data_IF_159922892928
#
_entry.id   IF_159922892928
#
_cell.length_a   1.000
_cell.length_b   1.000
_cell.length_c   1.000
_cell.angle_alpha   90.00
_cell.angle_beta   90.00
_cell.angle_gamma   90.00
#
_symmetry.space_group_name_H-M   'P 1'
#
loop_
_entity.id
_entity.type
_entity.pdbx_description
1 polymer ?
#
# COMPACT_ATOMS: atom_id res chain seq x y z
N UNK A 1 85.37 -55.24 69.79
CA UNK A 1 83.82 -55.80 70.56
C UNK A 1 82.73 -54.29 70.16
N UNK A 2 82.40 -54.71 69.04
CA UNK A 2 81.18 -54.37 68.76
C UNK A 2 79.68 -54.67 69.75
N UNK A 3 78.64 -53.61 69.73
CA UNK A 3 77.63 -53.93 68.84
C UNK A 3 76.77 -52.44 69.10
N UNK A 4 76.07 -51.78 67.26
CA UNK A 4 74.89 -51.64 67.19
C UNK A 4 74.25 -50.53 68.34
N UNK A 5 73.67 -48.98 67.63
CA UNK A 5 73.03 -48.86 66.55
C UNK A 5 72.08 -49.08 67.02
N UNK A 6 70.72 -47.53 67.70
CA UNK A 6 69.52 -48.16 67.55
C UNK A 6 68.68 -46.43 67.23
N UNK A 7 68.28 -46.41 65.63
CA UNK A 7 67.55 -44.69 65.61
C UNK A 7 66.12 -45.37 66.10
N UNK A 8 65.19 -44.64 66.47
CA UNK A 8 64.11 -44.62 66.59
C UNK A 8 63.36 -43.13 67.13
N UNK A 9 63.35 -42.11 66.58
CA UNK A 9 62.06 -41.97 65.23
C UNK A 9 60.58 -42.50 66.62
N UNK A 10 60.03 -41.43 67.11
CA UNK A 10 58.64 -41.03 67.50
C UNK A 10 58.08 -39.64 67.12
N UNK A 11 57.90 -40.09 65.96
CA UNK A 11 56.79 -39.29 64.91
C UNK A 11 55.74 -39.46 65.81
N UNK A 12 55.54 -38.80 67.42
CA UNK A 12 54.32 -38.53 67.86
C UNK A 12 52.85 -38.57 66.94
N UNK A 13 52.17 -39.88 66.58
CA UNK A 13 50.69 -40.11 66.59
C UNK A 13 49.58 -39.73 67.49
N UNK A 14 49.33 -39.03 67.50
CA UNK A 14 48.47 -38.67 67.79
C UNK A 14 47.71 -39.70 68.18
N UNK A 15 47.32 -40.51 69.25
CA UNK A 15 46.13 -42.04 69.78
C UNK A 15 44.78 -41.30 69.48
N UNK A 16 44.34 -41.47 68.94
CA UNK A 16 43.25 -41.21 68.15
C UNK A 16 41.97 -41.42 69.54
N UNK A 17 41.75 -41.30 70.37
CA UNK A 17 40.42 -42.49 71.38
C UNK A 17 39.25 -42.92 70.25
N UNK A 18 38.77 -44.00 71.28
CA UNK A 18 37.38 -44.38 70.92
C UNK A 18 36.35 -43.10 71.31
N UNK A 19 36.31 -42.45 72.60
CA UNK A 19 35.16 -41.68 72.87
C UNK A 19 35.38 -40.40 71.98
N UNK A 20 36.57 -40.19 71.27
CA UNK A 20 36.85 -39.07 70.19
C UNK A 20 35.87 -39.16 68.74
N UNK A 21 36.07 -40.48 68.84
CA UNK A 21 35.52 -41.47 67.79
C UNK A 21 34.09 -41.20 67.84
N UNK A 22 33.66 -41.35 69.01
CA UNK A 22 31.81 -41.64 69.29
C UNK A 22 31.36 -40.02 69.10
N UNK A 23 31.95 -39.17 69.63
CA UNK A 23 31.96 -37.15 69.87
C UNK A 23 31.71 -37.29 68.20
N UNK A 24 32.65 -37.56 67.34
CA UNK A 24 32.49 -37.34 65.97
C UNK A 24 31.19 -37.80 64.92
N UNK A 25 31.45 -38.88 65.16
CA UNK A 25 29.54 -40.22 65.39
C UNK A 25 28.77 -39.14 65.35
N UNK A 26 28.29 -38.96 66.62
CA UNK A 26 27.18 -38.07 67.36
C UNK A 26 26.99 -36.59 66.63
N UNK A 27 28.11 -36.03 66.22
CA UNK A 27 28.35 -34.75 65.29
C UNK A 27 27.70 -35.24 63.77
N UNK A 28 28.26 -36.15 63.31
CA UNK A 28 27.85 -36.63 61.77
C UNK A 28 26.45 -36.95 61.48
N UNK A 29 25.88 -37.43 62.47
CA UNK A 29 24.78 -38.23 62.95
C UNK A 29 23.90 -36.80 63.29
N UNK A 30 24.45 -35.77 63.99
CA UNK A 30 23.39 -34.25 63.65
C UNK A 30 23.33 -33.28 62.91
N UNK A 31 24.56 -33.97 61.45
CA UNK A 31 24.56 -33.28 60.64
C UNK A 31 23.96 -34.05 59.60
N UNK A 32 23.80 -35.12 59.78
CA UNK A 32 23.03 -36.12 58.42
C UNK A 32 21.33 -35.68 58.75
N UNK A 33 20.62 -35.83 60.38
CA UNK A 33 19.37 -35.23 60.28
C UNK A 33 19.26 -33.64 60.00
N UNK A 34 20.16 -32.91 59.73
CA UNK A 34 19.62 -31.34 59.31
C UNK A 34 19.95 -31.36 57.68
N UNK A 35 20.81 -32.33 56.86
CA UNK A 35 20.79 -32.82 55.73
C UNK A 35 19.22 -33.15 55.15
N UNK A 36 19.29 -34.64 55.83
CA UNK A 36 17.80 -35.24 55.71
C UNK A 36 16.75 -33.90 55.46
N UNK A 37 16.29 -33.05 56.99
CA UNK A 37 15.53 -32.01 56.75
C UNK A 37 15.42 -31.26 55.31
N UNK A 38 16.37 -30.68 55.00
CA UNK A 38 16.31 -29.53 54.49
C UNK A 38 15.96 -31.29 52.68
N UNK A 39 16.94 -32.04 52.60
CA UNK A 39 16.34 -32.75 51.50
C UNK A 39 14.70 -32.47 51.14
N UNK A 40 14.01 -32.96 51.91
CA UNK A 40 12.32 -32.97 52.47
C UNK A 40 11.32 -32.02 51.95
N UNK A 41 12.37 -30.73 52.71
CA UNK A 41 12.01 -29.52 52.00
C UNK A 41 12.08 -29.22 50.58
N UNK A 42 13.11 -29.53 50.41
CA UNK A 42 13.39 -28.93 48.46
C UNK A 42 13.24 -30.26 47.99
N UNK A 43 12.44 -31.34 48.24
CA UNK A 43 11.47 -32.42 47.11
C UNK A 43 10.20 -31.75 47.22
N UNK A 44 9.85 -31.00 48.25
CA UNK A 44 8.77 -29.72 47.90
C UNK A 44 8.67 -29.42 47.16
N UNK A 45 9.51 -27.77 47.61
CA UNK A 45 9.44 -26.75 46.31
C UNK A 45 10.21 -27.38 44.96
N UNK A 46 10.67 -28.79 44.67
CA UNK A 46 11.07 -29.34 43.21
C UNK A 46 9.37 -29.98 42.50
N UNK A 47 8.39 -29.96 43.60
CA UNK A 47 7.07 -30.81 43.24
C UNK A 47 6.50 -29.86 43.01
N UNK A 48 6.39 -28.53 43.90
CA UNK A 48 5.62 -27.35 42.91
C UNK A 48 5.64 -26.55 42.11
N UNK A 49 7.46 -26.31 42.32
CA UNK A 49 8.04 -26.09 40.44
C UNK A 49 7.46 -26.88 39.37
N UNK A 50 7.51 -28.09 39.43
CA UNK A 50 7.06 -29.36 38.79
C UNK A 50 5.32 -29.05 38.20
N UNK A 51 4.71 -28.43 39.01
CA UNK A 51 3.50 -28.28 38.93
C UNK A 51 3.41 -26.87 38.11
N UNK A 52 3.77 -26.13 38.37
CA UNK A 52 3.58 -24.58 38.46
C UNK A 52 3.98 -24.60 36.62
N UNK A 53 5.22 -25.49 36.40
CA UNK A 53 6.00 -25.53 35.06
C UNK A 53 5.27 -25.89 34.01
N UNK A 54 3.94 -27.18 34.70
CA UNK A 54 3.30 -27.79 33.65
C UNK A 54 2.09 -26.75 33.99
N UNK A 55 1.25 -26.01 34.43
CA UNK A 55 0.36 -24.94 34.59
C UNK A 55 0.82 -24.33 33.31
N UNK A 56 2.23 -22.96 33.32
CA UNK A 56 2.98 -22.70 32.53
C UNK A 56 2.56 -23.19 31.38
N UNK A 57 3.04 -24.41 30.72
CA UNK A 57 3.27 -25.08 29.46
C UNK A 57 1.78 -24.58 28.91
N UNK A 58 1.12 -25.29 29.72
CA UNK A 58 -0.51 -25.47 29.73
C UNK A 58 -1.25 -23.49 29.07
N UNK A 59 -0.69 -22.67 29.44
CA UNK A 59 -1.11 -21.73 29.34
C UNK A 59 -0.31 -21.18 28.44
N UNK A 60 0.99 -21.17 27.80
CA UNK A 60 2.44 -20.90 26.79
C UNK A 60 1.38 -21.82 25.53
N UNK A 61 0.81 -22.86 25.94
CA UNK A 61 0.10 -23.37 24.42
C UNK A 61 -1.37 -22.88 24.13
N UNK A 62 -2.22 -22.48 24.97
CA UNK A 62 -3.00 -21.47 25.06
C UNK A 62 -3.25 -19.95 24.39
N UNK A 63 -1.91 -19.56 24.57
CA UNK A 63 -1.67 -18.11 24.01
C UNK A 63 -0.75 -18.14 22.97
N UNK A 64 0.07 -19.56 22.58
CA UNK A 64 0.22 -19.06 21.10
C UNK A 64 -0.95 -19.99 20.13
N UNK A 65 -2.18 -20.42 20.23
CA UNK A 65 -3.79 -20.38 19.26
C UNK A 65 -4.32 -19.12 19.28
N UNK A 66 -4.12 -19.03 20.57
CA UNK A 66 -4.77 -17.27 20.76
C UNK A 66 -4.23 -16.43 19.32
N UNK A 67 -2.62 -16.37 19.87
CA UNK A 67 -1.88 -15.50 18.67
C UNK A 67 -1.99 -16.14 17.19
N UNK A 68 -2.10 -16.85 16.67
CA UNK A 68 -1.96 -18.10 15.42
C UNK A 68 -3.57 -17.69 15.28
N UNK A 69 -4.69 -17.70 15.41
CA UNK A 69 -5.96 -17.16 15.35
C UNK A 69 -6.12 -15.78 15.13
N UNK A 70 -5.50 -15.02 15.72
CA UNK A 70 -5.17 -13.26 16.13
C UNK A 70 -5.01 -12.94 14.83
N UNK A 71 -3.44 -13.57 14.68
CA UNK A 71 -2.69 -13.33 13.03
C UNK A 71 -3.72 -13.67 11.35
N UNK A 72 -4.01 -15.02 11.56
CA UNK A 72 -4.79 -15.14 10.79
C UNK A 72 -6.25 -14.34 10.50
N UNK A 73 -7.01 -14.20 11.58
CA UNK A 73 -7.99 -12.86 11.46
C UNK A 73 -7.22 -11.39 11.06
N UNK A 74 -6.29 -11.17 11.40
CA UNK A 74 -5.67 -10.41 11.32
C UNK A 74 -5.72 -9.61 8.81
N UNK A 75 -4.68 -11.45 9.43
CA UNK A 75 -4.56 -11.25 7.46
C UNK A 75 -6.18 -11.47 6.31
N UNK A 76 -7.20 -11.76 6.85
CA UNK A 76 -8.70 -12.28 6.45
C UNK A 76 -8.96 -10.64 6.81
N UNK A 77 -8.73 -9.80 7.71
CA UNK A 77 -9.10 -8.44 7.74
C UNK A 77 -8.63 -7.59 6.61
N UNK A 78 -7.61 -7.69 6.45
CA UNK A 78 -6.38 -7.22 5.84
C UNK A 78 -6.83 -7.26 4.54
N UNK A 79 -7.04 -8.42 3.98
CA UNK A 79 -7.69 -8.89 2.28
C UNK A 79 -8.62 -8.36 2.20
N UNK A 80 -9.63 -8.47 3.05
CA UNK A 80 -10.78 -7.87 2.87
C UNK A 80 -11.32 -6.64 2.65
N UNK A 81 -10.91 -5.87 3.73
CA UNK A 81 -10.59 -4.32 3.74
C UNK A 81 -9.93 -4.09 2.12
N UNK A 82 -9.01 -4.27 1.92
CA UNK A 82 -8.57 -4.11 0.30
C UNK A 82 -8.97 -4.44 -0.60
N UNK A 83 -9.84 -5.77 -0.99
CA UNK A 83 -11.40 -5.78 -1.77
C UNK A 83 -12.20 -4.72 -1.72
N UNK A 84 -13.06 -4.42 -0.47
CA UNK A 84 -13.58 -3.42 -0.09
C UNK A 84 -13.43 -1.88 -0.51
N UNK A 85 -11.88 -1.45 -0.32
CA UNK A 85 -11.66 -0.42 -0.79
C UNK A 85 -11.20 0.02 -2.66
N UNK A 86 -10.75 -1.10 -2.65
CA UNK A 86 -11.02 -1.53 -4.49
C UNK A 86 -12.29 -1.36 -5.00
N UNK A 87 -13.09 -2.14 -4.26
CA UNK A 87 -14.67 -2.23 -4.99
C UNK A 87 -14.99 -0.47 -4.99
N UNK A 88 -14.89 0.14 -3.46
CA UNK A 88 -15.62 1.65 -3.99
C UNK A 88 -14.90 2.57 -4.37
N UNK A 89 -13.29 2.32 -5.03
CA UNK A 89 -12.89 3.01 -5.99
C UNK A 89 -13.55 2.70 -7.43
N UNK A 90 -13.68 1.73 -7.76
CA UNK A 90 -14.17 1.30 -8.88
C UNK A 90 -15.60 1.67 -9.34
N UNK A 91 -16.43 1.91 -8.04
CA UNK A 91 -17.76 2.23 -8.16
C UNK A 91 -18.08 3.83 -7.86
N UNK A 92 -16.86 4.40 -7.35
CA UNK A 92 -16.51 6.43 -7.32
C UNK A 92 -16.11 6.38 -8.92
N UNK A 93 -15.10 5.95 -9.39
CA UNK A 93 -14.40 6.00 -10.63
C UNK A 93 -15.79 5.60 -11.94
N UNK A 94 -16.21 4.73 -11.19
CA UNK A 94 -17.67 4.23 -12.56
C UNK A 94 -18.37 5.54 -12.64
N UNK A 95 -19.02 6.55 -11.68
CA UNK A 95 -19.86 7.53 -11.38
C UNK A 95 -18.95 8.35 -11.75
N UNK A 96 -17.70 8.74 -11.97
CA UNK A 96 -17.14 9.94 -12.27
C UNK A 96 -16.68 9.77 -13.90
N UNK A 97 -17.06 8.92 -14.68
CA UNK A 97 -16.88 8.62 -15.61
C UNK A 97 -17.23 9.44 -16.61
N UNK A 98 -18.65 10.07 -16.51
CA UNK A 98 -19.33 11.26 -17.10
C UNK A 98 -18.87 12.67 -16.84
N UNK A 99 -17.96 13.29 -15.89
CA UNK A 99 -16.94 14.01 -15.61
C UNK A 99 -15.47 14.15 -16.64
N UNK A 100 -15.65 15.30 -17.13
CA UNK A 100 -13.90 16.13 -17.11
C UNK A 100 -13.46 17.01 -16.44
N UNK A 101 -12.11 17.26 -16.20
CA UNK A 101 -11.97 18.33 -16.08
C UNK A 101 -11.58 19.22 -17.60
N UNK A 102 -11.75 20.71 -16.85
CA UNK A 102 -11.00 21.53 -18.00
C UNK A 102 -10.44 22.80 -17.29
N UNK A 103 -9.22 22.64 -17.40
CA UNK A 103 -7.75 23.33 -16.55
C UNK A 103 -7.56 24.77 -17.97
N UNK A 104 -7.35 25.93 -17.57
CA UNK A 104 -6.54 27.13 -18.69
C UNK A 104 -7.63 27.65 -18.94
N UNK A 105 -8.88 27.77 -18.64
CA UNK A 105 -10.10 28.40 -18.60
C UNK A 105 -9.54 29.60 -17.95
N UNK A 106 -9.64 30.83 -18.35
CA UNK A 106 -9.72 32.16 -17.30
C UNK A 106 -10.31 32.45 -16.45
N UNK A 107 -10.02 32.60 -15.38
CA UNK A 107 -11.43 32.72 -14.42
C UNK A 107 -11.52 34.05 -13.95
N UNK A 108 -13.07 34.33 -14.06
CA UNK A 108 -13.34 36.04 -14.28
C UNK A 108 -13.64 36.31 -12.48
N UNK A 109 -13.20 37.44 -11.79
CA UNK A 109 -14.20 37.86 -10.44
C UNK A 109 -15.52 37.70 -10.38
N UNK A 110 -16.19 37.05 -9.35
CA UNK A 110 -17.39 36.83 -9.40
C UNK A 110 -18.50 36.24 -10.50
N UNK A 111 -17.45 35.24 -11.14
CA UNK A 111 -17.56 33.70 -11.69
C UNK A 111 -18.87 32.93 -11.55
N UNK A 112 -20.16 33.42 -12.33
CA UNK A 112 -21.11 31.96 -11.56
C UNK A 112 -21.09 30.66 -12.12
N UNK A 113 -22.00 30.10 -12.31
CA UNK A 113 -21.90 28.38 -13.16
C UNK A 113 -22.12 28.75 -14.45
N UNK A 114 -23.39 29.46 -14.92
CA UNK A 114 -23.69 29.65 -15.87
C UNK A 114 -22.63 30.17 -17.11
N UNK A 115 -21.80 31.58 -16.75
CA UNK A 115 -21.00 31.90 -17.15
C UNK A 115 -19.59 30.32 -17.42
N UNK A 116 -18.90 29.98 -16.18
CA UNK A 116 -17.88 28.63 -16.11
C UNK A 116 -18.93 27.52 -17.41
N UNK A 117 -19.97 27.20 -17.37
CA UNK A 117 -20.22 26.78 -18.63
C UNK A 117 -20.37 27.61 -20.07
N UNK A 118 -20.79 28.40 -20.46
CA UNK A 118 -20.58 29.61 -21.56
C UNK A 118 -18.92 29.00 -21.80
N UNK A 119 -18.24 29.61 -21.02
CA UNK A 119 -16.60 29.49 -21.20
C UNK A 119 -16.04 28.22 -21.60
N UNK A 120 -16.58 27.13 -20.91
CA UNK A 120 -16.32 25.34 -21.51
C UNK A 120 -17.28 25.33 -22.70
N UNK A 121 -18.48 25.69 -22.80
CA UNK A 121 -18.78 25.44 -24.73
C UNK A 121 -17.73 26.16 -25.73
N UNK A 122 -17.84 27.67 -25.42
CA UNK A 122 -16.90 27.98 -26.14
C UNK A 122 -15.53 27.41 -26.45
N UNK A 123 -15.19 26.58 -25.57
CA UNK A 123 -13.48 25.47 -25.82
C UNK A 123 -13.91 24.80 -26.62
N UNK A 124 -15.12 24.06 -26.35
CA UNK A 124 -15.40 22.99 -27.02
C UNK A 124 -15.80 22.92 -28.50
N UNK A 125 -16.68 23.68 -28.32
CA UNK A 125 -17.36 24.35 -30.01
C UNK A 125 -16.08 25.18 -30.52
N UNK A 126 -15.44 25.86 -30.53
CA UNK A 126 -14.06 26.49 -30.91
C UNK A 126 -12.89 25.55 -30.80
N UNK A 127 -12.32 24.91 -30.30
CA UNK A 127 -10.96 24.19 -30.29
C UNK A 127 -11.23 22.91 -30.32
N UNK A 128 -12.41 22.17 -30.10
CA UNK A 128 -12.34 20.62 -30.21
C UNK A 128 -13.30 20.41 -31.33
N UNK A 129 -13.81 21.43 -32.10
CA UNK A 129 -14.58 21.77 -33.41
C UNK A 129 -16.39 20.72 -33.03
N UNK A 130 -16.72 20.73 -31.52
CA UNK A 130 -17.59 19.95 -31.22
C UNK A 130 -18.95 21.28 -31.37
N UNK A 131 -19.43 21.59 -32.41
CA UNK A 131 -20.35 22.35 -32.45
C UNK A 131 -21.57 22.45 -32.32
N UNK A 132 -22.19 20.91 -32.05
CA UNK A 132 -23.34 21.11 -31.78
C UNK A 132 -23.95 20.34 -30.19
N UNK A 133 -22.66 20.85 -29.21
CA UNK A 133 -22.43 20.45 -28.02
C UNK A 133 -23.16 22.15 -27.40
N UNK A 134 -24.37 21.48 -26.31
CA UNK A 134 -25.16 22.56 -26.12
C UNK A 134 -25.35 22.06 -24.30
N UNK A 135 -25.59 23.53 -23.65
CA UNK A 135 -26.16 23.67 -22.26
C UNK A 135 -26.71 22.24 -21.67
N UNK A 136 -27.70 21.63 -22.68
CA UNK A 136 -28.40 20.09 -22.17
C UNK A 136 -27.74 19.18 -22.04
N UNK A 137 -26.31 19.53 -22.78
CA UNK A 137 -25.34 17.85 -22.55
C UNK A 137 -24.94 18.15 -21.06
N UNK A 138 -24.82 19.03 -20.51
CA UNK A 138 -24.50 19.34 -19.06
C UNK A 138 -25.11 19.50 -18.08
N UNK A 139 -24.47 18.66 -17.19
CA UNK A 139 -25.50 18.71 -15.81
C UNK A 139 -24.96 19.65 -15.07
N UNK A 140 -23.92 19.43 -14.72
CA UNK A 140 -23.20 20.55 -14.21
C UNK A 140 -21.81 21.12 -14.44
N UNK A 141 -21.41 22.31 -14.27
CA UNK A 141 -20.14 22.77 -14.61
C UNK A 141 -19.78 23.86 -13.54
N UNK A 142 -18.63 23.93 -12.74
CA UNK A 142 -18.18 24.77 -11.78
C UNK A 142 -16.42 24.76 -11.45
N UNK A 143 -16.22 25.58 -11.05
CA UNK A 143 -14.73 26.22 -10.40
C UNK A 143 -14.63 24.62 -9.35
N UNK A 144 -13.62 24.38 -9.79
CA UNK A 144 -12.72 23.58 -8.08
C UNK A 144 -11.61 23.83 -7.92
N UNK A 145 -11.32 23.58 -6.41
CA UNK A 145 -10.57 24.27 -5.48
C UNK A 145 -10.32 25.42 -4.34
N UNK A 146 -9.60 25.97 -4.09
CA UNK A 146 -9.52 27.58 -3.58
C UNK A 146 -8.99 28.53 -4.63
N UNK A 147 -9.69 29.75 -4.56
CA UNK A 147 -9.28 30.48 -5.07
C UNK A 147 -7.63 30.94 -4.84
N UNK A 148 -6.70 30.97 -5.35
CA UNK A 148 -5.40 31.46 -4.83
C UNK A 148 -5.62 33.07 -5.03
N UNK A 149 -5.21 33.91 -3.97
CA UNK A 149 -5.15 34.69 -3.59
C UNK A 149 -3.91 35.60 -4.27
N UNK A 150 -3.85 37.06 -4.52
CA UNK A 150 -2.71 37.28 -5.12
C UNK A 150 -1.94 37.46 -3.52
N UNK A 151 -1.05 36.74 -3.51
CA UNK A 151 0.18 37.04 -2.20
C UNK A 151 0.78 38.61 -2.93
N UNK A 152 0.42 39.15 -2.07
CA UNK A 152 0.93 40.43 -1.76
C UNK A 152 2.71 40.36 -1.88
N UNK A 153 3.89 40.53 -2.61
CA UNK A 153 5.19 40.41 -2.25
C UNK A 153 6.17 38.84 -2.71
N UNK A 154 5.08 38.01 -3.53
CA UNK A 154 5.67 36.95 -3.83
C UNK A 154 6.62 37.00 -5.00
N UNK A 155 7.74 36.57 -4.92
CA UNK A 155 8.89 36.89 -6.19
C UNK A 155 8.38 35.97 -7.53
N UNK A 156 7.05 35.62 -7.76
CA UNK A 156 6.19 35.23 -8.78
C UNK A 156 5.44 36.35 -9.51
N UNK A 157 6.15 36.89 -10.45
CA UNK A 157 4.92 37.50 -11.23
C UNK A 157 4.29 36.57 -12.10
N UNK A 158 3.93 35.39 -11.77
CA UNK A 158 2.50 34.54 -12.13
C UNK A 158 1.69 35.06 -11.96
N UNK A 159 0.81 35.28 -13.21
CA UNK A 159 -1.12 35.48 -13.15
C UNK A 159 -1.25 34.55 -11.65
N UNK A 160 -1.86 34.47 -10.92
CA UNK A 160 -3.02 33.13 -10.58
C UNK A 160 -3.49 32.28 -11.13
N UNK A 161 -3.19 31.11 -11.22
CA UNK A 161 -2.93 29.70 -11.79
C UNK A 161 -5.12 29.71 -11.29
N UNK A 162 -5.62 30.08 -12.85
CA UNK A 162 -7.17 29.99 -13.09
C UNK A 162 -7.50 28.52 -12.59
N UNK A 163 -8.39 28.46 -11.43
CA UNK A 163 -9.18 27.36 -11.17
C UNK A 163 -9.50 25.87 -12.22
N UNK A 164 -9.33 24.82 -11.83
CA UNK A 164 -9.90 24.00 -12.74
C UNK A 164 -11.65 23.93 -13.06
N UNK A 165 -11.92 23.83 -13.80
CA UNK A 165 -13.71 23.40 -13.82
C UNK A 165 -13.71 21.83 -14.28
N UNK A 166 -14.43 21.21 -13.17
CA UNK A 166 -15.29 19.77 -13.36
C UNK A 166 -16.95 20.31 -13.93
N UNK A 167 -16.80 19.69 -15.20
CA UNK A 167 -17.71 19.58 -16.14
C UNK A 167 -18.40 18.62 -16.30
N UNK A 168 -19.56 17.62 -15.92
CA UNK A 168 -20.44 16.69 -15.27
C UNK A 168 -21.52 16.32 -16.19
N UNK A 169 -21.51 15.99 -17.49
CA UNK A 169 -21.91 15.53 -18.22
C UNK A 169 -23.76 14.72 -18.71
N UNK A 170 -24.67 15.04 -18.94
CA UNK A 170 -25.72 13.67 -18.83
C UNK A 170 -25.88 12.51 -19.11
N UNK A 171 -24.76 12.49 -20.47
CA UNK A 171 -24.72 11.14 -20.80
C UNK A 171 -22.94 10.92 -20.68
N UNK A 172 -22.59 9.76 -20.71
CA UNK A 172 -21.35 9.51 -20.54
C UNK A 172 -20.26 9.80 -22.19
N UNK A 173 -21.59 9.62 -23.30
CA UNK A 173 -20.65 9.64 -25.00
C UNK A 173 -20.71 11.04 -24.79
N UNK A 174 -21.01 12.28 -24.53
CA UNK A 174 -20.55 13.73 -24.62
C UNK A 174 -18.95 13.70 -24.01
N UNK A 175 -18.88 12.81 -22.61
CA UNK A 175 -17.47 13.28 -22.09
C UNK A 175 -16.71 12.14 -22.98
N UNK A 176 -17.05 11.30 -23.28
CA UNK A 176 -15.98 10.23 -24.43
C UNK A 176 -15.35 11.00 -25.29
N UNK A 177 -16.81 11.32 -25.91
CA UNK A 177 -16.34 12.40 -27.39
C UNK A 177 -15.23 13.43 -26.80
N UNK A 178 -15.84 14.34 -25.64
CA UNK A 178 -14.83 15.59 -25.38
C UNK A 178 -13.32 14.64 -25.55
N UNK A 179 -13.25 14.03 -24.81
CA UNK A 179 -11.75 13.44 -24.22
C UNK A 179 -11.43 12.43 -25.68
N UNK A 180 -12.11 12.12 -26.44
CA UNK A 180 -11.62 11.59 -27.85
C UNK A 180 -11.20 13.07 -28.93
N UNK A 181 -11.39 14.06 -28.59
CA UNK A 181 -11.26 15.17 -29.72
C UNK A 181 -9.95 16.22 -28.88
N UNK A 182 -9.43 15.62 -27.17
CA UNK A 182 -8.84 16.51 -26.84
C UNK A 182 -7.60 16.82 -27.56
N UNK A 183 -6.85 15.97 -28.03
CA UNK A 183 -5.55 15.71 -28.84
C UNK A 183 -5.75 17.57 -29.41
N UNK A 184 -6.80 17.65 -30.27
CA UNK A 184 -6.49 19.47 -31.01
C UNK A 184 -6.35 20.34 -29.88
N UNK A 185 -6.38 20.50 -28.54
CA UNK A 185 -6.12 21.21 -27.60
C UNK A 185 -4.18 21.76 -27.48
N UNK A 186 -3.58 20.60 -28.39
CA UNK A 186 -2.02 20.22 -28.65
C UNK A 186 -2.05 21.89 -29.06
N UNK A 187 -1.02 22.59 -28.51
CA UNK A 187 -0.20 24.21 -28.76
C UNK A 187 -1.42 24.98 -28.28
N UNK A 188 -2.21 24.57 -27.19
CA UNK A 188 -3.18 25.91 -26.95
C UNK A 188 -2.89 25.70 -24.98
N UNK A 189 -3.12 26.86 -24.54
CA UNK A 189 -3.02 26.92 -22.89
C UNK A 189 -4.50 25.77 -22.45
N UNK A 190 -5.19 25.26 -22.94
CA UNK A 190 -6.19 24.37 -22.41
C UNK A 190 -5.81 22.79 -22.47
N UNK A 191 -5.94 22.05 -20.98
CA UNK A 191 -5.74 21.00 -20.81
C UNK A 191 -7.28 20.07 -20.50
N UNK A 192 -7.57 18.91 -20.93
CA UNK A 192 -8.74 18.39 -20.52
C UNK A 192 -8.57 16.94 -20.34
N UNK A 193 -7.84 16.61 -18.92
CA UNK A 193 -7.63 15.04 -18.18
C UNK A 193 -9.47 14.27 -17.85
N UNK A 194 -8.98 13.05 -18.10
CA UNK A 194 -10.09 12.40 -17.21
C UNK A 194 -10.42 12.97 -16.03
N UNK A 195 -11.74 12.71 -15.04
CA UNK A 195 -11.31 13.31 -14.07
C UNK A 195 -11.35 11.49 -13.14
N UNK A 196 -10.74 11.42 -12.47
CA UNK A 196 -9.94 10.12 -11.75
C UNK A 196 -10.14 10.66 -9.98
N UNK A 197 -10.73 9.62 -9.52
CA UNK A 197 -10.20 8.96 -7.83
C UNK A 197 -9.09 9.48 -7.35
N UNK A 198 -8.75 10.03 -6.47
CA UNK A 198 -7.39 10.27 -5.96
C UNK A 198 -6.50 8.97 -6.16
N UNK A 199 -6.94 7.77 -5.78
CA UNK A 199 -6.24 6.70 -6.00
C UNK A 199 -5.57 6.25 -7.27
N UNK A 200 -6.90 6.30 -8.33
CA UNK A 200 -6.38 5.91 -10.00
C UNK A 200 -5.71 7.37 -10.39
N UNK A 201 -5.84 8.46 -9.69
CA UNK A 201 -4.70 9.59 -10.10
C UNK A 201 -3.43 9.33 -9.77
N UNK A 202 -3.21 8.87 -8.49
CA UNK A 202 -2.09 8.33 -7.88
C UNK A 202 -1.49 7.75 -8.31
N UNK A 203 -1.84 6.03 -8.92
CA UNK A 203 -1.21 5.30 -9.76
C UNK A 203 -1.36 5.68 -10.76
N UNK A 204 -1.76 6.58 -11.97
CA UNK A 204 -1.13 7.06 -13.05
C UNK A 204 0.44 8.14 -12.60
N UNK A 205 0.00 8.87 -11.45
CA UNK A 205 1.40 9.99 -11.33
C UNK A 205 2.69 8.86 -11.13
N UNK A 206 2.79 7.89 -10.16
CA UNK A 206 3.36 6.84 -10.07
C UNK A 206 3.59 6.29 -10.84
N UNK A 207 3.17 5.83 -11.84
CA UNK A 207 3.15 5.47 -13.72
C UNK A 207 3.98 6.30 -14.35
N UNK A 208 3.88 7.68 -14.31
CA UNK A 208 4.48 8.31 -15.24
C UNK A 208 5.98 8.92 -14.61
N UNK A 209 6.48 8.58 -13.36
CA UNK A 209 7.31 8.74 -12.47
C UNK A 209 8.53 7.44 -12.48
N UNK A 210 7.86 6.73 -12.69
CA UNK A 210 8.21 4.93 -12.62
C UNK A 210 9.54 4.99 -14.18
N UNK A 211 10.52 4.06 -13.84
CA UNK A 211 11.74 4.40 -14.90
C UNK A 211 11.63 3.49 -15.87
N UNK A 212 10.72 2.35 -15.80
CA UNK A 212 10.57 1.27 -16.30
C UNK A 212 9.40 1.51 -17.20
N UNK A 213 8.51 2.46 -17.00
CA UNK A 213 7.18 2.84 -17.98
C UNK A 213 8.00 3.92 -19.11
N UNK A 214 7.50 3.70 -19.79
CA UNK A 214 7.99 4.63 -21.32
C UNK A 214 6.70 5.69 -21.65
N UNK A 215 5.59 4.91 -21.26
CA UNK A 215 4.49 5.71 -21.47
C UNK A 215 2.79 5.70 -20.45
N UNK A 216 2.20 6.15 -20.11
CA UNK A 216 1.00 5.77 -19.65
C UNK A 216 0.22 6.68 -19.52
N UNK A 217 -1.65 6.41 -19.18
CA UNK A 217 -2.59 7.36 -19.48
C UNK A 217 -3.53 6.80 -18.69
N UNK A 218 -4.90 7.58 -18.75
CA UNK A 218 -6.03 6.93 -18.77
C UNK A 218 -6.77 6.46 -19.24
N UNK A 219 -7.80 5.80 -19.31
CA UNK A 219 -8.62 5.46 -20.54
C UNK A 219 -10.02 4.91 -19.49
N UNK A 220 -11.10 5.55 -19.63
CA UNK A 220 -12.38 5.00 -18.79
C UNK A 220 -12.14 4.83 -17.34
N UNK A 221 -11.41 5.97 -17.10
CA UNK A 221 -10.51 5.48 -15.16
C UNK A 221 -9.78 4.07 -15.22
N UNK A 222 -9.38 3.36 -16.23
CA UNK A 222 -8.33 2.54 -15.99
C UNK A 222 -6.96 3.67 -16.57
N UNK A 223 -6.37 2.46 -15.60
CA UNK A 223 -4.63 3.52 -15.87
C UNK A 223 -3.85 2.20 -16.60
N UNK A 224 -3.51 2.89 -17.58
CA UNK A 224 -2.63 1.80 -19.07
C UNK A 224 -1.21 2.27 -19.00
N UNK A 225 -0.34 1.43 -18.98
CA UNK A 225 0.71 1.58 -19.18
C UNK A 225 1.79 0.53 -20.04
N UNK A 226 2.51 1.48 -20.94
CA UNK A 226 3.35 0.52 -21.53
C UNK A 226 5.13 0.41 -21.00
N UNK A 227 5.82 -0.37 -21.11
CA UNK A 227 7.23 -0.46 -20.46
C UNK A 227 8.34 -0.32 -21.29
N UNK A 228 9.39 0.13 -21.03
CA UNK A 228 10.64 0.16 -21.66
C UNK A 228 10.27 -0.98 -22.54
N UNK A 229 10.81 -0.90 -23.62
CA UNK A 229 11.48 -2.22 -24.85
C UNK A 229 10.23 -3.05 -24.80
N UNK A 230 9.01 -2.93 -24.39
CA UNK A 230 7.41 -3.65 -24.99
C UNK A 230 6.97 -2.77 -25.98
N UNK A 231 6.28 -3.39 -26.78
CA UNK A 231 5.20 -3.11 -27.83
C UNK A 231 3.43 -2.98 -27.24
N UNK A 232 3.32 -3.72 -26.13
CA UNK A 232 1.86 -3.98 -25.45
C UNK A 232 1.75 -2.82 -24.27
N UNK A 233 0.60 -3.04 -24.10
CA UNK A 233 -0.08 -1.75 -23.47
C UNK A 233 -0.91 -2.61 -22.28
N UNK A 234 -0.54 -2.64 -20.72
CA UNK A 234 -0.99 -2.92 -20.06
C UNK A 234 -1.80 -2.46 -19.14
N UNK A 235 -2.56 -2.50 -18.67
CA UNK A 235 -3.59 -2.21 -17.35
C UNK A 235 -3.14 -2.12 -16.18
N UNK A 236 -2.59 -0.83 -15.93
CA UNK A 236 -2.20 -1.18 -13.85
C UNK A 236 -3.20 -1.14 -12.97
N UNK A 237 -3.65 -1.74 -11.87
CA UNK A 237 -4.21 -1.86 -11.21
C UNK A 237 -3.68 -1.25 -9.61
N UNK A 238 -2.40 -1.87 -9.57
CA UNK A 238 -1.61 -1.50 -8.22
C UNK A 238 -0.03 -1.18 -8.54
N UNK A 239 0.80 -0.70 -7.56
CA UNK A 239 1.89 -0.36 -8.07
C UNK A 239 2.67 -1.67 -7.98
N UNK A 240 2.19 -2.94 -7.57
CA UNK A 240 3.18 -4.28 -7.58
C UNK A 240 3.26 -4.75 -8.80
N UNK A 241 1.82 -4.56 -9.87
CA UNK A 241 2.00 -4.92 -11.34
C UNK A 241 3.04 -4.16 -12.19
N UNK A 242 3.71 -2.92 -11.52
CA UNK A 242 5.15 -2.74 -12.01
C UNK A 242 6.44 -2.87 -11.19
N UNK A 243 7.28 -3.71 -11.71
CA UNK A 243 8.52 -4.13 -11.53
C UNK A 243 9.37 -3.60 -9.61
N UNK A 244 9.50 -3.97 -9.19
CA UNK A 244 10.09 -3.19 -8.32
C UNK A 244 11.66 -2.82 -8.42
N UNK A 245 11.41 -0.82 -8.08
CA UNK A 245 13.07 -0.27 -8.20
C UNK A 245 13.94 -1.10 -7.62
N UNK A 246 15.15 -0.80 -7.91
CA UNK A 246 16.82 -1.42 -7.42
C UNK A 246 16.72 -0.73 -6.57
N UNK A 247 17.40 -1.16 -5.26
CA UNK A 247 18.27 -0.29 -4.19
C UNK A 247 18.84 0.92 -4.14
N UNK A 248 18.22 2.09 -4.19
CA UNK A 248 19.10 3.36 -4.48
C UNK A 248 18.43 3.81 -5.83
N UNK A 249 17.88 3.67 -6.73
CA UNK A 249 17.29 4.31 -7.71
C UNK A 249 16.37 5.45 -7.30
N UNK A 250 16.71 6.46 -6.90
CA UNK A 250 15.71 7.92 -7.10
C UNK A 250 15.48 7.87 -8.27
N UNK A 251 13.91 8.48 -8.59
CA UNK A 251 12.72 8.27 -10.06
C UNK A 251 13.54 9.71 -10.04
N UNK A 252 14.33 9.92 -11.32
CA UNK A 252 14.88 11.78 -11.76
C UNK A 252 13.42 11.96 -12.15
N UNK A 253 13.09 13.05 -11.64
CA UNK A 253 11.80 14.16 -11.77
C UNK A 253 12.19 14.59 -13.42
N UNK A 254 11.11 13.77 -13.71
CA UNK A 254 11.07 13.75 -15.68
C UNK A 254 9.89 15.18 -15.77
N UNK A 255 10.40 16.44 -15.85
CA UNK A 255 9.60 17.37 -16.00
C UNK A 255 9.11 17.44 -17.06
N UNK A 256 9.56 17.00 -18.51
CA UNK A 256 9.11 16.28 -19.69
C UNK A 256 7.63 15.67 -19.85
N UNK A 257 7.22 14.83 -18.74
CA UNK A 257 6.17 14.40 -18.84
C UNK A 257 4.69 14.72 -18.47
N UNK A 258 4.68 16.00 -17.50
CA UNK A 258 3.83 16.31 -17.10
C UNK A 258 2.81 16.94 -18.17
N UNK A 259 3.44 17.64 -19.35
CA UNK A 259 2.69 18.41 -20.75
C UNK A 259 2.19 16.67 -21.59
N UNK A 260 2.64 15.68 -21.65
CA UNK A 260 2.03 14.62 -22.33
C UNK A 260 0.64 13.88 -21.53
N UNK A 261 -0.28 14.85 -20.98
CA UNK A 261 -1.34 14.12 -20.86
C UNK A 261 -2.10 13.32 -22.35
N UNK A 262 -1.89 12.31 -22.67
CA UNK A 262 -2.50 11.85 -23.90
C UNK A 262 -2.50 11.84 -25.25
N UNK A 263 -0.97 11.59 -25.35
CA UNK A 263 -0.43 11.51 -26.88
C UNK A 263 -0.58 9.61 -27.20
N UNK A 264 -0.88 8.95 -27.08
CA UNK A 264 -0.93 7.97 -27.42
C UNK A 264 -2.47 6.55 -27.57
N UNK A 265 -3.20 7.75 -28.42
CA UNK A 265 -4.68 7.18 -28.35
C UNK A 265 -4.92 6.27 -29.61
N UNK A 266 -4.43 6.21 -30.57
CA UNK A 266 -4.45 5.98 -32.14
C UNK A 266 -2.94 5.62 -32.88
N UNK A 267 -2.44 4.16 -32.40
CA UNK A 267 -1.50 4.07 -33.59
C UNK A 267 -2.60 2.96 -33.98
N UNK A 268 -2.68 3.56 -35.59
CA UNK A 268 -2.92 2.34 -36.84
C UNK A 268 -2.30 1.72 -37.12
N UNK A 269 -2.01 0.44 -36.29
CA UNK A 269 -1.63 -0.79 -37.07
C UNK A 269 -2.64 -2.33 -36.66
N UNK A 270 -2.68 -2.59 -37.64
CA UNK A 270 -3.19 -3.76 -37.61
C UNK A 270 -3.97 -4.82 -36.82
N UNK A 271 -5.37 -4.94 -36.50
CA UNK A 271 -6.07 -6.35 -36.07
C UNK A 271 -4.86 -7.03 -34.80
N UNK A 272 -5.67 -6.86 -33.43
CA UNK A 272 -5.61 -8.13 -32.79
C UNK A 272 -6.54 -7.67 -31.70
N UNK A 273 -8.14 -7.61 -31.93
CA UNK A 273 -9.29 -7.29 -31.60
C UNK A 273 -9.83 -8.96 -31.22
N UNK A 274 -8.73 -9.48 -29.78
CA UNK A 274 -9.31 -11.21 -29.79
C UNK A 274 -8.52 -10.97 -27.99
N UNK A 275 -9.42 -10.48 -27.15
CA UNK A 275 -9.77 -11.18 -25.67
C UNK A 275 -10.14 -10.73 -25.12
N UNK A 276 -10.91 -9.66 -25.36
CA UNK A 276 -11.89 -8.91 -24.25
C UNK A 276 -13.46 -9.52 -24.40
N UNK A 277 -14.07 -10.60 -23.68
CA UNK A 277 -15.37 -10.05 -23.83
C UNK A 277 -16.12 -8.99 -23.46
N UNK A 278 -16.70 -8.58 -25.37
CA UNK A 278 -17.81 -7.58 -25.04
C UNK A 278 -18.94 -7.40 -24.71
N UNK A 279 -19.80 -8.67 -23.90
CA UNK A 279 -20.90 -8.20 -23.80
C UNK A 279 -21.55 -9.32 -22.34
N UNK A 280 -22.52 -9.29 -22.40
CA UNK A 280 -22.88 -10.08 -20.59
C UNK A 280 -23.60 -11.26 -21.20
N UNK A 281 -23.82 -11.63 -22.16
CA UNK A 281 -24.11 -12.78 -23.36
C UNK A 281 -23.32 -13.71 -23.10
N UNK A 282 -21.86 -13.56 -23.36
CA UNK A 282 -20.38 -13.59 -23.40
C UNK A 282 -20.10 -14.69 -22.26
N UNK A 283 -20.50 -14.15 -21.45
CA UNK A 283 -20.31 -14.58 -19.92
C UNK A 283 -20.85 -15.89 -19.65
N UNK A 284 -22.34 -16.13 -20.27
CA UNK A 284 -23.81 -17.39 -19.86
C UNK A 284 -22.62 -18.27 -20.54
N UNK A 285 -21.99 -18.35 -21.19
CA UNK A 285 -22.09 -19.23 -22.71
C UNK A 285 -20.26 -19.92 -22.22
N UNK A 286 -19.70 -19.09 -21.48
CA UNK A 286 -18.10 -19.67 -20.48
C UNK A 286 -18.92 -20.85 -19.36
N UNK A 287 -19.52 -20.17 -18.97
CA UNK A 287 -19.97 -21.27 -17.48
C UNK A 287 -20.79 -22.31 -17.81
N UNK A 288 -21.66 -22.01 -18.82
CA UNK A 288 -22.04 -23.65 -19.35
C UNK A 288 -21.41 -24.47 -19.74
N UNK A 289 -20.21 -24.57 -20.25
CA UNK A 289 -18.90 -25.46 -20.39
C UNK A 289 -18.06 -26.28 -19.26
N UNK A 290 -18.58 -25.40 -18.00
CA UNK A 290 -18.05 -26.43 -17.05
C UNK A 290 -19.03 -27.17 -16.00
N UNK A 291 -19.91 -27.36 -16.08
CA UNK A 291 -21.25 -28.52 -15.83
C UNK A 291 -21.60 -29.89 -16.60
#
# INVERSE_FOLDING_TARGET
MATTGTIDSDNAAQDITNADILKKLCEMSGQLDKVCTTVEELKGEIFELKEDNSALRAELEKCKQKLERAEEMVIEAKTQASVAERRVNDLEQYGMRNNVRVLGVPEAEGENAAECEEKVLAVFRGKLGLKSMANSDIEACHRIGQRQQEQPGGRSQALPKARPIIVRFVNRKAAETVLYHRRKLKSTNYVIPEDLTPANFSLLAYCWEHPEVEDSWSKRGNIIARMKGSKTFKRIEKRSDLPDLPLGASTPFNPRRRGRLDRHGDSSHTNNDNNVPRDRSDLEETLAKHV
#
